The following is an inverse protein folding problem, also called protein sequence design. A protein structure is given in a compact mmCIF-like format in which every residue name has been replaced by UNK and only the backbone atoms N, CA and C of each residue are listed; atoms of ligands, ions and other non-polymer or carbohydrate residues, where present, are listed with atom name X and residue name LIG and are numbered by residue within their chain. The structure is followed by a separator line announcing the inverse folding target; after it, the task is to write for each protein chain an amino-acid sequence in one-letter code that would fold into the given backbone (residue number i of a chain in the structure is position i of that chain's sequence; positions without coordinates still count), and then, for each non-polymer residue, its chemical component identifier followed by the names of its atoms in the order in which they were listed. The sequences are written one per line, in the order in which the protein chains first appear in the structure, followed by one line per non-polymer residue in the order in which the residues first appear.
data_IF_656212679405
#
_entry.id   IF_656212679405
#
_cell.length_a   1.000
_cell.length_b   1.000
_cell.length_c   1.000
_cell.angle_alpha   90.00
_cell.angle_beta   90.00
_cell.angle_gamma   90.00
#
_symmetry.space_group_name_H-M   'P 1'
#
loop_
_entity.id
_entity.type
_entity.pdbx_description
1 polymer ?
#
# COMPACT_ATOMS: atom_id res chain seq x y z
N UNK A 1 -20.16 -9.35 71.92
CA UNK A 1 -19.77 -7.96 71.02
C UNK A 1 -19.25 -8.92 69.54
N UNK A 2 -20.02 -8.90 68.56
CA UNK A 2 -19.41 -8.69 67.29
C UNK A 2 -18.90 -8.24 66.17
N UNK A 3 -17.98 -8.27 65.87
CA UNK A 3 -17.12 -7.17 65.16
C UNK A 3 -17.53 -6.85 63.54
N UNK A 4 -18.15 -6.27 63.14
CA UNK A 4 -19.04 -6.02 61.79
C UNK A 4 -17.64 -5.40 61.13
N UNK A 5 -16.95 -6.29 60.55
CA UNK A 5 -16.62 -6.32 59.01
C UNK A 5 -16.94 -5.00 57.67
N UNK A 6 -16.81 -3.77 57.84
CA UNK A 6 -17.18 -3.22 56.50
C UNK A 6 -16.25 -3.60 55.65
N UNK A 7 -16.54 -3.99 54.26
CA UNK A 7 -16.04 -4.54 53.16
C UNK A 7 -16.13 -3.27 52.48
N UNK A 8 -15.29 -2.57 52.27
CA UNK A 8 -14.66 -1.37 51.58
C UNK A 8 -14.61 -1.57 50.19
N UNK A 9 -15.38 -1.97 49.49
CA UNK A 9 -15.30 -1.83 47.41
C UNK A 9 -15.22 -0.93 46.97
N UNK A 10 -13.70 -0.34 47.02
CA UNK A 10 -13.19 0.35 45.59
C UNK A 10 -13.29 0.11 44.63
N UNK A 11 -13.90 1.42 43.97
CA UNK A 11 -14.48 1.64 42.46
C UNK A 11 -13.45 0.70 41.48
N UNK A 12 -13.63 0.39 40.71
CA UNK A 12 -12.75 0.08 39.33
C UNK A 12 -12.01 1.27 38.58
N UNK A 13 -10.75 0.99 38.35
CA UNK A 13 -10.22 2.02 38.01
C UNK A 13 -10.13 2.25 36.75
N UNK A 14 -10.70 3.19 36.10
CA UNK A 14 -10.19 3.38 34.87
C UNK A 14 -9.09 3.60 33.84
N UNK A 15 -8.61 2.33 33.57
CA UNK A 15 -7.67 2.30 33.40
C UNK A 15 -7.20 3.37 31.88
N UNK A 16 -6.56 4.37 32.44
CA UNK A 16 -6.12 5.24 31.43
C UNK A 16 -5.13 4.65 29.95
N UNK A 17 -5.31 4.64 28.86
CA UNK A 17 -4.77 4.03 27.96
C UNK A 17 -3.07 4.24 27.73
N UNK A 18 -2.29 3.76 28.22
CA UNK A 18 -0.97 4.24 28.61
C UNK A 18 -0.53 4.92 26.74
N UNK A 19 0.20 5.84 27.32
CA UNK A 19 0.70 6.73 25.98
C UNK A 19 1.46 5.75 25.13
N UNK A 20 1.12 5.81 24.16
CA UNK A 20 2.15 5.00 22.62
C UNK A 20 3.65 5.15 22.77
N UNK A 21 4.50 4.49 23.25
CA UNK A 21 5.81 4.81 23.03
C UNK A 21 6.43 4.55 21.82
N UNK A 22 7.04 5.34 21.06
CA UNK A 22 7.52 4.89 19.67
C UNK A 22 9.03 4.68 19.95
N UNK A 23 9.26 3.74 19.60
CA UNK A 23 11.15 3.37 19.78
C UNK A 23 11.19 2.31 21.21
N UNK A 24 12.85 2.16 20.85
CA UNK A 24 13.58 1.52 21.77
C UNK A 24 13.85 1.96 23.07
N UNK A 25 14.07 3.74 23.04
CA UNK A 25 14.33 3.80 24.03
C UNK A 25 13.59 5.30 24.27
N UNK A 26 13.40 6.09 25.81
CA UNK A 26 12.72 7.23 25.56
C UNK A 26 13.04 8.22 24.72
N UNK A 27 11.90 9.04 24.80
CA UNK A 27 12.39 10.39 24.08
C UNK A 27 13.32 11.41 24.47
N UNK A 28 14.39 11.80 23.90
CA UNK A 28 15.60 13.29 24.41
C UNK A 28 14.61 14.34 25.06
N UNK A 29 13.25 15.12 24.31
CA UNK A 29 12.38 15.91 24.44
C UNK A 29 11.15 15.52 24.41
N UNK A 30 10.34 16.03 25.24
CA UNK A 30 8.74 15.94 25.06
C UNK A 30 8.45 17.09 24.58
N UNK A 31 9.55 18.44 24.44
CA UNK A 31 9.04 20.12 24.22
C UNK A 31 8.24 20.19 23.09
N UNK A 32 7.07 20.62 23.05
CA UNK A 32 6.21 21.08 21.88
C UNK A 32 7.44 22.28 21.44
N UNK A 33 6.98 22.89 20.00
CA UNK A 33 7.53 23.58 19.21
C UNK A 33 7.33 25.17 19.93
N UNK A 34 8.32 26.02 19.11
CA UNK A 34 8.04 27.35 19.81
C UNK A 34 7.57 28.25 18.54
N UNK A 35 7.08 29.43 19.19
CA UNK A 35 6.41 30.44 17.73
C UNK A 35 7.37 30.37 16.83
N UNK A 36 8.24 30.71 17.10
CA UNK A 36 9.45 30.65 15.87
C UNK A 36 9.54 29.62 15.20
N UNK A 37 9.47 28.13 15.65
CA UNK A 37 10.19 27.06 14.87
C UNK A 37 8.79 27.01 14.12
N UNK A 38 7.55 27.71 14.57
CA UNK A 38 6.08 27.34 13.76
C UNK A 38 6.43 28.19 12.40
N UNK A 39 6.33 29.28 12.70
CA UNK A 39 7.25 30.14 11.84
C UNK A 39 8.28 29.68 10.71
N UNK A 40 9.60 29.46 11.25
CA UNK A 40 10.05 28.53 10.36
C UNK A 40 9.84 27.68 9.77
N UNK A 41 9.01 26.67 10.19
CA UNK A 41 8.16 25.91 9.62
C UNK A 41 7.62 26.34 8.17
N UNK A 42 6.43 26.97 8.22
CA UNK A 42 5.70 28.06 7.62
C UNK A 42 6.84 28.45 6.22
N UNK A 43 8.18 29.21 6.33
CA UNK A 43 9.15 29.57 5.75
C UNK A 43 9.84 28.38 4.79
N UNK A 44 10.11 27.50 5.69
CA UNK A 44 10.43 25.85 4.84
C UNK A 44 9.26 25.13 3.70
N UNK A 45 8.24 25.45 4.30
CA UNK A 45 7.17 24.83 3.22
C UNK A 45 6.93 25.87 2.04
N UNK A 46 7.35 26.89 2.33
CA UNK A 46 6.94 27.64 1.32
C UNK A 46 8.37 27.98 0.26
N UNK A 47 9.39 27.23 0.37
CA UNK A 47 10.45 27.42 0.01
C UNK A 47 10.55 25.75 -0.68
N UNK A 48 9.63 25.02 -0.11
CA UNK A 48 9.86 23.59 -0.68
C UNK A 48 8.55 23.56 -1.99
N UNK A 49 7.59 24.41 -1.75
CA UNK A 49 6.84 24.77 -2.54
C UNK A 49 7.39 25.51 -3.40
N UNK A 50 7.70 26.53 -3.46
CA UNK A 50 8.89 27.40 -4.47
C UNK A 50 9.75 26.48 -5.44
N UNK A 51 10.66 25.64 -4.71
CA UNK A 51 10.85 24.66 -5.22
C UNK A 51 10.86 23.42 -6.26
N UNK A 52 9.23 23.20 -6.76
CA UNK A 52 8.36 22.41 -7.43
C UNK A 52 8.55 21.16 -6.70
N UNK A 53 8.64 20.58 -5.37
CA UNK A 53 8.87 19.57 -4.79
C UNK A 53 7.74 18.87 -4.82
N UNK A 54 6.48 19.19 -4.61
CA UNK A 54 4.80 19.08 -4.77
C UNK A 54 4.60 18.78 -5.61
N UNK A 55 4.20 17.60 -5.81
CA UNK A 55 2.95 16.99 -6.92
C UNK A 55 1.91 17.85 -7.08
N UNK A 56 1.68 18.30 -8.53
CA UNK A 56 -0.03 18.71 -8.92
C UNK A 56 -1.49 17.93 -8.25
N UNK A 57 -2.08 18.42 -8.15
CA UNK A 57 -3.32 18.00 -7.62
C UNK A 57 -4.09 17.07 -8.90
N UNK A 58 -3.80 17.33 -10.05
CA UNK A 58 -3.76 16.90 -11.58
C UNK A 58 -3.07 15.57 -11.57
N UNK A 59 -1.68 15.61 -11.48
CA UNK A 59 -0.82 14.40 -11.72
C UNK A 59 -1.38 13.09 -10.40
N UNK A 60 -1.60 14.09 -8.87
CA UNK A 60 -2.10 13.29 -8.22
C UNK A 60 -3.56 12.32 -8.31
N UNK A 61 -4.45 12.72 -9.32
CA UNK A 61 -5.45 12.25 -9.74
C UNK A 61 -5.07 11.46 -10.90
N UNK A 62 -4.03 11.61 -11.52
CA UNK A 62 -3.74 10.81 -12.75
C UNK A 62 -3.20 9.60 -12.21
N UNK A 63 -2.29 9.66 -10.79
CA UNK A 63 -1.63 8.62 -10.33
C UNK A 63 -2.70 7.28 -9.79
N UNK A 64 -3.88 8.18 -9.09
CA UNK A 64 -4.86 7.60 -8.63
C UNK A 64 -5.84 6.52 -9.69
N UNK A 65 -5.79 7.13 -10.54
CA UNK A 65 -6.47 6.53 -11.68
C UNK A 65 -5.75 5.70 -12.67
N UNK A 66 -4.43 5.27 -12.35
CA UNK A 66 -4.03 4.31 -12.74
C UNK A 66 -3.74 2.93 -12.20
N UNK A 67 -3.60 3.98 -10.93
CA UNK A 67 -3.85 2.27 -9.62
C UNK A 67 -4.84 1.83 -9.74
N UNK A 68 -6.44 2.86 -9.94
CA UNK A 68 -7.42 1.96 -10.02
C UNK A 68 -7.81 1.13 -11.22
N UNK A 69 -7.15 1.37 -11.92
CA UNK A 69 -7.11 0.75 -13.67
C UNK A 69 -6.38 -0.63 -12.95
N UNK A 70 -5.24 -0.02 -12.94
CA UNK A 70 -4.41 -1.77 -12.40
C UNK A 70 -5.13 -2.75 -11.13
N UNK A 71 -5.34 -2.00 -10.64
CA UNK A 71 -5.98 -2.79 -9.06
C UNK A 71 -7.19 -3.92 -9.92
N UNK A 72 -8.14 -3.49 -11.44
CA UNK A 72 -8.92 -3.57 -12.02
C UNK A 72 -8.21 -4.87 -12.80
N UNK A 73 -7.11 -4.64 -13.73
CA UNK A 73 -6.96 -5.46 -14.49
C UNK A 73 -6.07 -7.11 -13.43
N UNK A 74 -5.79 -6.79 -12.52
CA UNK A 74 -4.73 -7.86 -11.46
C UNK A 74 -6.03 -8.53 -11.08
N UNK A 75 -6.75 -8.25 -11.11
CA UNK A 75 -8.49 -8.69 -10.32
C UNK A 75 -8.69 -9.59 -11.27
N UNK A 76 -9.17 -9.39 -12.48
CA UNK A 76 -9.90 -9.72 -13.77
C UNK A 76 -8.45 -11.25 -14.33
N UNK A 77 -7.36 -11.01 -14.42
CA UNK A 77 -6.24 -11.51 -14.85
C UNK A 77 -6.31 -12.73 -13.21
N UNK A 78 -6.57 -12.88 -11.96
CA UNK A 78 -6.73 -13.94 -10.96
C UNK A 78 -7.73 -14.41 -12.05
N UNK A 79 -9.01 -13.65 -11.34
CA UNK A 79 -10.20 -14.52 -11.99
C UNK A 79 -10.16 -15.19 -13.23
N UNK A 80 -9.81 -14.54 -14.04
CA UNK A 80 -9.56 -15.78 -15.40
C UNK A 80 -8.40 -17.10 -15.53
N UNK A 81 -7.73 -16.88 -14.63
CA UNK A 81 -6.68 -17.52 -14.15
C UNK A 81 -7.10 -19.05 -13.23
N UNK A 82 -8.28 -18.50 -12.43
CA UNK A 82 -9.19 -19.60 -11.27
C UNK A 82 -10.13 -19.65 -12.25
N UNK A 83 -10.53 -19.67 -13.43
CA UNK A 83 -11.57 -19.93 -14.84
C UNK A 83 -10.33 -21.14 -14.90
N UNK A 84 -9.80 -20.86 -15.86
CA UNK A 84 -8.70 -21.70 -16.57
C UNK A 84 -7.92 -22.93 -15.59
N UNK A 85 -8.09 -22.89 -14.54
CA UNK A 85 -7.57 -23.54 -13.63
C UNK A 85 -8.71 -24.76 -13.10
N UNK A 86 -9.96 -24.41 -13.63
CA UNK A 86 -11.18 -25.17 -13.37
C UNK A 86 -11.54 -24.97 -12.14
N UNK A 87 -11.41 -24.09 -11.25
CA UNK A 87 -12.40 -23.77 -10.15
C UNK A 87 -13.97 -23.73 -10.34
N UNK A 88 -14.94 -23.92 -9.39
CA UNK A 88 -16.07 -23.64 -9.89
C UNK A 88 -16.81 -22.05 -9.53
N UNK A 89 -17.76 -21.62 -10.50
CA UNK A 89 -17.68 -20.47 -10.32
C UNK A 89 -17.85 -19.21 -9.17
N UNK A 90 -18.62 -19.66 -8.16
CA UNK A 90 -18.21 -19.29 -6.67
C UNK A 90 -16.92 -18.98 -6.41
N UNK A 91 -15.97 -20.13 -6.63
CA UNK A 91 -14.44 -19.50 -6.42
C UNK A 91 -13.80 -18.69 -8.10
N UNK A 92 -14.18 -18.66 -8.60
CA UNK A 92 -13.93 -17.43 -9.67
C UNK A 92 -14.38 -15.78 -9.33
N UNK A 93 -15.88 -16.11 -8.57
CA UNK A 93 -16.47 -15.03 -8.30
C UNK A 93 -15.58 -14.04 -6.73
N UNK A 94 -15.17 -15.24 -5.94
CA UNK A 94 -14.25 -14.99 -4.95
C UNK A 94 -13.26 -15.03 -5.12
N UNK A 95 -12.75 -14.98 -6.47
CA UNK A 95 -10.70 -14.67 -6.52
C UNK A 95 -10.57 -13.01 -6.56
N UNK A 96 -9.25 -12.99 -6.17
CA UNK A 96 -8.97 -11.79 -5.62
C UNK A 96 -7.72 -11.81 -5.75
N UNK A 97 -7.28 -10.33 -6.41
CA UNK A 97 -5.16 -9.60 -5.90
C UNK A 97 -5.70 -8.81 -5.98
N UNK A 98 -4.50 -8.21 -4.93
CA UNK A 98 -4.81 -6.84 -4.52
C UNK A 98 -3.24 -6.14 -5.08
N UNK A 99 -3.59 -4.85 -5.11
CA UNK A 99 -2.61 -4.15 -5.26
C UNK A 99 -1.97 -3.41 -3.47
N UNK A 100 -1.10 -3.32 -3.26
CA UNK A 100 -0.44 -2.28 -1.92
C UNK A 100 0.85 -1.11 -2.83
N UNK A 101 0.86 -0.29 -2.39
CA UNK A 101 1.57 0.49 -2.68
C UNK A 101 2.81 0.97 -1.53
N UNK A 102 3.82 0.94 -1.78
CA UNK A 102 4.63 1.16 -0.48
C UNK A 102 5.97 2.37 -1.03
N UNK A 103 7.35 2.58 -0.78
CA UNK A 103 7.85 3.50 -0.88
C UNK A 103 7.36 5.18 -0.96
N UNK A 104 8.23 5.84 -1.65
CA UNK A 104 8.10 7.14 -1.52
C UNK A 104 6.83 7.60 -1.19
N UNK A 105 5.90 6.90 -3.12
CA UNK A 105 4.61 7.61 -2.98
C UNK A 105 3.80 6.73 -1.66
N UNK A 106 3.61 5.87 -1.04
CA UNK A 106 3.12 5.26 0.10
C UNK A 106 3.24 6.35 1.22
N UNK A 107 3.97 6.79 0.73
CA UNK A 107 4.13 7.75 2.65
C UNK A 107 4.32 9.56 2.29
N UNK A 108 3.83 9.54 0.46
CA UNK A 108 3.15 10.96 0.67
C UNK A 108 4.22 11.83 0.86
N UNK A 109 5.69 11.48 0.49
CA UNK A 109 7.05 12.11 0.04
C UNK A 109 7.42 12.25 -1.42
N UNK A 110 6.86 11.78 -1.99
CA UNK A 110 7.27 11.37 -3.52
C UNK A 110 6.84 12.86 -4.45
N UNK A 111 7.66 13.39 -5.28
CA UNK A 111 8.23 14.45 -5.96
C UNK A 111 7.15 13.93 -7.78
N UNK A 112 7.03 15.22 -8.01
CA UNK A 112 6.74 15.27 -10.03
C UNK A 112 7.71 14.10 -10.28
N UNK A 113 6.81 13.44 -11.26
CA UNK A 113 7.74 12.37 -11.73
C UNK A 113 8.06 11.34 -11.31
N UNK A 114 8.32 11.37 -10.41
CA UNK A 114 8.24 9.57 -9.20
C UNK A 114 8.00 8.71 -9.65
N UNK A 115 8.24 7.18 -9.50
CA UNK A 115 7.47 5.93 -9.73
C UNK A 115 6.65 5.73 -8.32
N UNK A 116 5.62 4.62 -8.97
CA UNK A 116 4.81 4.37 -7.64
C UNK A 116 5.19 2.63 -7.88
N UNK A 117 5.88 2.76 -6.67
CA UNK A 117 6.28 1.44 -6.11
C UNK A 117 5.07 0.35 -5.50
N UNK A 118 4.94 -0.53 -6.33
CA UNK A 118 3.44 -1.71 -6.11
C UNK A 118 3.87 -3.22 -6.08
N UNK A 119 3.22 -3.47 -4.86
CA UNK A 119 2.92 -4.51 -4.67
C UNK A 119 1.77 -5.70 -5.08
N UNK A 120 1.45 -6.34 -6.27
CA UNK A 120 0.64 -7.37 -6.36
C UNK A 120 0.67 -8.97 -5.50
N UNK A 121 -0.40 -8.64 -4.29
CA UNK A 121 -0.51 -9.96 -3.40
C UNK A 121 -1.69 -11.01 -4.30
N UNK A 122 -1.65 -12.09 -4.88
CA UNK A 122 -1.95 -13.21 -5.25
C UNK A 122 -1.68 -14.24 -4.31
N UNK A 123 -3.09 -15.47 -4.96
CA UNK A 123 -3.51 -16.84 -4.24
C UNK A 123 -2.14 -17.63 -4.52
N UNK A 124 -2.44 -18.71 -3.55
CA UNK A 124 -1.44 -19.39 -3.49
C UNK A 124 -0.69 -20.42 -4.82
N UNK A 125 -2.07 -20.69 -5.60
CA UNK A 125 -1.84 -21.37 -6.93
C UNK A 125 -1.50 -20.49 -7.91
N UNK A 126 -1.59 -18.89 -7.69
CA UNK A 126 -0.63 -18.36 -9.13
C UNK A 126 0.95 -18.14 -8.75
N UNK A 127 1.30 -18.43 -9.40
CA UNK A 127 3.23 -18.93 -9.81
C UNK A 127 3.80 -17.76 -10.22
N UNK A 128 5.18 -16.93 -10.01
CA UNK A 128 5.44 -15.84 -10.14
C UNK A 128 5.84 -16.38 -11.68
N UNK A 129 6.52 -16.72 -12.30
CA UNK A 129 6.89 -17.22 -13.33
C UNK A 129 6.20 -17.62 -14.81
N UNK A 130 4.98 -18.37 -14.41
CA UNK A 130 4.16 -18.62 -15.58
C UNK A 130 3.07 -17.75 -15.72
N UNK A 131 2.19 -17.29 -14.50
CA UNK A 131 1.02 -16.59 -13.80
C UNK A 131 2.07 -15.34 -14.68
N UNK A 132 2.41 -14.61 -13.37
CA UNK A 132 3.02 -12.76 -13.45
C UNK A 132 4.02 -12.61 -14.00
N UNK A 133 4.48 -12.98 -14.33
CA UNK A 133 5.12 -12.83 -15.81
C UNK A 133 5.25 -13.12 -16.74
N UNK A 134 4.24 -13.82 -17.06
CA UNK A 134 4.11 -14.63 -18.78
C UNK A 134 2.60 -14.19 -18.75
N UNK A 135 1.62 -14.73 -18.37
CA UNK A 135 0.03 -14.45 -18.40
C UNK A 135 -0.17 -13.06 -18.26
N UNK A 136 -0.16 -12.45 -16.86
CA UNK A 136 -0.21 -10.81 -16.67
C UNK A 136 0.50 -9.87 -17.43
N UNK A 137 1.70 -10.20 -17.45
CA UNK A 137 3.07 -9.75 -18.47
C UNK A 137 2.33 -9.23 -20.12
N UNK A 138 1.59 -10.07 -20.89
CA UNK A 138 0.92 -10.51 -21.58
C UNK A 138 -0.32 -9.98 -22.04
N UNK A 139 -1.03 -9.74 -20.97
CA UNK A 139 -2.21 -8.98 -20.60
C UNK A 139 -2.00 -7.34 -20.58
N UNK A 140 -0.68 -7.22 -20.00
CA UNK A 140 -0.20 -5.71 -19.94
C UNK A 140 0.21 -5.48 -21.40
N UNK A 141 0.95 -5.95 -22.13
CA UNK A 141 0.94 -5.88 -23.66
C UNK A 141 0.19 -5.71 -24.42
N UNK A 142 -1.28 -5.93 -24.42
CA UNK A 142 -2.33 -5.91 -25.14
C UNK A 142 -2.88 -4.43 -24.87
N UNK A 143 -2.27 -3.53 -23.45
CA UNK A 143 -2.98 -2.29 -23.38
C UNK A 143 -2.06 -1.24 -23.63
N UNK A 144 -3.19 -0.32 -24.65
CA UNK A 144 -2.45 1.38 -25.46
C UNK A 144 -2.11 1.78 -24.27
N UNK A 145 -2.52 1.72 -22.91
CA UNK A 145 -1.97 2.51 -22.07
C UNK A 145 -0.97 2.57 -21.47
N UNK A 146 -0.17 0.74 -22.03
CA UNK A 146 0.67 0.75 -21.01
C UNK A 146 1.85 0.60 -22.19
N UNK A 147 3.14 1.31 -21.44
CA UNK A 147 4.04 1.44 -22.28
C UNK A 147 5.88 0.81 -22.04
N UNK A 148 6.61 1.10 -22.68
CA UNK A 148 8.37 0.91 -21.72
C UNK A 148 7.77 -0.61 -21.06
N UNK A 149 7.14 -1.81 -21.10
CA UNK A 149 6.84 -2.73 -20.18
C UNK A 149 8.36 -3.36 -20.43
N UNK A 150 9.04 -3.76 -19.20
CA UNK A 150 10.64 -4.15 -18.99
C UNK A 150 10.03 -4.82 -18.05
N UNK A 151 9.96 -6.52 -18.08
CA UNK A 151 9.98 -7.63 -17.12
C UNK A 151 11.56 -7.78 -16.47
N UNK A 152 11.90 -7.91 -15.31
CA UNK A 152 13.13 -8.20 -14.74
C UNK A 152 13.34 -9.52 -13.59
N UNK A 153 12.92 -10.49 -14.39
CA UNK A 153 12.96 -11.67 -12.95
C UNK A 153 14.06 -12.13 -12.18
N UNK A 154 15.11 -11.40 -12.79
CA UNK A 154 16.68 -12.31 -11.77
C UNK A 154 17.10 -11.40 -11.04
N UNK A 155 16.19 -10.53 -10.87
CA UNK A 155 16.46 -9.36 -9.74
C UNK A 155 16.43 -10.27 -8.60
N UNK A 156 17.13 -9.44 -7.53
CA UNK A 156 17.27 -9.82 -6.19
C UNK A 156 15.50 -9.82 -5.55
N UNK A 157 14.78 -8.24 -6.11
CA UNK A 157 13.65 -8.80 -6.10
C UNK A 157 13.18 -8.72 -6.93
N UNK A 158 12.52 -9.60 -7.85
CA UNK A 158 11.99 -9.58 -9.23
C UNK A 158 11.09 -8.45 -9.10
N UNK A 159 10.57 -7.72 -10.61
CA UNK A 159 10.26 -6.78 -10.87
C UNK A 159 9.75 -6.86 -12.36
N UNK A 160 8.29 -6.16 -12.14
CA UNK A 160 8.15 -5.67 -14.00
C UNK A 160 8.08 -4.42 -13.81
N UNK A 161 8.72 -3.33 -14.62
CA UNK A 161 8.70 -2.22 -14.81
C UNK A 161 7.94 -1.42 -16.05
N UNK A 162 6.94 -0.79 -15.66
CA UNK A 162 6.90 -0.05 -16.87
C UNK A 162 5.68 1.19 -17.07
N UNK A 163 5.57 1.69 -18.16
CA UNK A 163 4.49 3.13 -18.02
C UNK A 163 3.23 2.80 -18.37
N UNK A 164 2.60 3.16 -17.28
CA UNK A 164 1.33 3.64 -17.61
C UNK A 164 0.56 4.79 -17.38
N UNK A 165 -0.52 5.03 -18.71
CA UNK A 165 -0.69 6.38 -19.38
C UNK A 165 0.42 7.51 -19.35
N UNK A 166 1.99 6.96 -19.11
CA UNK A 166 3.21 7.74 -19.06
C UNK A 166 3.75 7.80 -17.59
N UNK A 167 2.94 7.37 -16.36
CA UNK A 167 3.35 7.15 -15.10
C UNK A 167 4.25 6.01 -15.08
N UNK A 168 5.33 5.94 -14.53
CA UNK A 168 6.34 4.99 -13.86
C UNK A 168 5.52 3.42 -12.87
N UNK A 169 5.73 2.60 -13.16
CA UNK A 169 5.04 1.76 -12.21
C UNK A 169 6.28 0.58 -12.17
N UNK A 170 6.33 0.48 -10.84
CA UNK A 170 7.30 -0.79 -10.76
C UNK A 170 6.28 -1.62 -9.45
N UNK A 171 6.09 -2.78 -10.46
CA UNK A 171 5.11 -3.81 -10.11
C UNK A 171 5.76 -5.43 -9.97
N UNK A 172 5.90 -5.21 -8.10
CA UNK A 172 6.47 -6.91 -7.72
C UNK A 172 4.95 -7.56 -7.55
N UNK A 173 5.31 -8.63 -6.98
CA UNK A 173 4.72 -10.19 -6.94
C UNK A 173 5.05 -10.72 -5.74
N UNK A 174 3.99 -10.71 -5.07
CA UNK A 174 4.18 -12.42 -3.72
C UNK A 174 2.78 -12.76 -3.76
N UNK A 175 3.24 -14.36 -3.63
CA UNK A 175 1.93 -15.18 -3.31
C UNK A 175 1.83 -15.24 -1.95
N UNK A 176 0.18 -15.28 -1.61
CA UNK A 176 0.05 -16.01 0.05
C UNK A 176 -0.55 -16.78 0.23
N UNK A 177 -0.13 -18.12 1.16
CA UNK A 177 -0.81 -19.25 1.36
C UNK A 177 -2.46 -19.63 1.47
N UNK A 178 -3.44 -18.73 0.79
CA UNK A 178 -4.29 -18.29 0.86
C UNK A 178 -5.15 -18.44 -0.83
N UNK A 179 -6.45 -19.64 -0.79
CA UNK A 179 -6.71 -20.00 -2.04
C UNK A 179 -7.43 -18.37 -2.65
N UNK A 180 -8.02 -17.62 -1.64
CA UNK A 180 -8.65 -16.24 -2.18
C UNK A 180 -7.92 -15.06 -0.75
N UNK A 181 -7.77 -14.38 -1.74
CA UNK A 181 -6.76 -13.15 -0.90
C UNK A 181 -8.06 -12.12 -0.48
N UNK A 182 -8.01 -11.87 0.78
CA UNK A 182 -8.73 -10.93 1.57
C UNK A 182 -9.04 -9.72 0.85
N UNK A 183 -9.82 -8.74 0.67
CA UNK A 183 -9.78 -7.35 0.41
C UNK A 183 -9.20 -6.44 1.99
N UNK A 184 -8.23 -5.41 1.25
CA UNK A 184 -7.44 -5.30 2.56
C UNK A 184 -8.13 -3.85 2.58
N UNK A 185 -9.82 -3.65 2.76
CA UNK A 185 -9.89 -2.49 3.08
C UNK A 185 -10.08 -2.33 4.54
N UNK A 186 -8.72 -2.02 5.03
CA UNK A 186 -7.92 -1.67 6.30
C UNK A 186 -6.91 -1.15 6.31
N UNK A 187 -6.14 -0.37 6.26
CA UNK A 187 -4.80 0.02 6.84
C UNK A 187 -5.01 1.57 6.50
N UNK A 188 -6.13 1.82 7.33
CA UNK A 188 -5.92 3.21 7.81
C UNK A 188 -4.34 3.04 8.49
N UNK A 189 -3.75 4.51 7.87
CA UNK A 189 -2.69 4.84 8.41
C UNK A 189 -3.28 6.53 9.41
#
# INVERSE_FOLDING_TARGET
MGVSNCSITLPPTQQVPLPKEYGVTKPLSLAGPMEADIQRTKELEKFLVGAGLYESAEEAAKREGVLCQLKQIVKDWVKDLTRLRGYNDQMVEDANAVILTFGSYRLGVHGPGADIDTLCVGPSYVNREDDFFFVLHNILVEREEVTELQPVPDAHVPVMKFKFDGISIDLLYASISLLVVPDVSVISL
#
